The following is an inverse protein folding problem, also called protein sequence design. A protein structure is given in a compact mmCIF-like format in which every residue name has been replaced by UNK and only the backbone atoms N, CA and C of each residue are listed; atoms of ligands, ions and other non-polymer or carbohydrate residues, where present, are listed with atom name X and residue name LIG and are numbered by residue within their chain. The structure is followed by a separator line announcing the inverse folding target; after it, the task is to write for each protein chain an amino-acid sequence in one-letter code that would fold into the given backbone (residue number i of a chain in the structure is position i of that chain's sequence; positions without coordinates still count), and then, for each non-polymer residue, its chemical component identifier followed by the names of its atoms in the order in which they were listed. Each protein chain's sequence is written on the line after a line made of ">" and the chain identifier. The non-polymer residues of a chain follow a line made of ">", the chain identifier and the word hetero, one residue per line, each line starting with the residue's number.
data_IF_143377513808
#
_entry.id   IF_143377513808
#
_cell.length_a   1.000
_cell.length_b   1.000
_cell.length_c   1.000
_cell.angle_alpha   90.00
_cell.angle_beta   90.00
_cell.angle_gamma   90.00
#
_symmetry.space_group_name_H-M   'P 1'
#
loop_
_entity.id
_entity.type
_entity.pdbx_description
1 polymer ?
#
# COMPACT_ATOMS: atom_id res chain seq x y z
N UNK A 1 35.24 0.70 -23.25
CA UNK A 1 34.18 0.59 -23.34
C UNK A 1 33.60 0.95 -22.51
N UNK A 2 32.68 2.14 -21.72
CA UNK A 2 31.35 2.19 -20.60
C UNK A 2 30.32 1.98 -21.37
N UNK A 3 29.70 1.46 -20.99
CA UNK A 3 28.61 0.64 -21.43
C UNK A 3 27.38 1.79 -20.89
N UNK A 4 26.82 2.60 -21.59
CA UNK A 4 25.33 3.87 -21.49
C UNK A 4 24.42 2.67 -21.02
N UNK A 5 24.01 2.66 -20.30
CA UNK A 5 22.63 2.42 -19.65
C UNK A 5 21.67 3.18 -20.24
N UNK A 6 21.11 3.46 -21.24
CA UNK A 6 19.42 4.01 -21.35
C UNK A 6 18.68 3.54 -20.92
N UNK A 7 18.26 4.01 -19.59
CA UNK A 7 16.90 3.90 -19.15
C UNK A 7 15.63 4.02 -20.01
N UNK A 8 15.23 2.82 -20.86
CA UNK A 8 14.09 2.75 -21.59
C UNK A 8 12.72 3.64 -20.77
N UNK A 9 12.99 3.60 -19.69
CA UNK A 9 11.82 4.46 -18.96
C UNK A 9 12.55 5.68 -17.97
N UNK A 10 11.39 6.66 -18.21
CA UNK A 10 11.73 7.76 -17.42
C UNK A 10 10.99 7.64 -15.74
N UNK A 11 11.87 6.87 -14.74
CA UNK A 11 11.77 6.36 -13.64
C UNK A 11 11.57 6.71 -12.39
N UNK A 12 11.84 8.30 -12.95
CA UNK A 12 11.48 9.19 -11.33
C UNK A 12 10.29 9.70 -11.91
N UNK A 13 9.48 9.80 -13.46
CA UNK A 13 8.36 10.11 -13.96
C UNK A 13 7.15 8.65 -13.34
N UNK A 14 7.95 7.63 -13.48
CA UNK A 14 7.38 5.98 -13.42
C UNK A 14 6.87 6.55 -11.81
N UNK A 15 7.66 6.44 -10.78
CA UNK A 15 8.08 6.87 -9.23
C UNK A 15 6.87 7.37 -9.12
N UNK A 16 6.69 8.56 -9.14
CA UNK A 16 5.67 10.02 -9.23
C UNK A 16 4.57 9.57 -9.36
N UNK A 17 4.27 9.14 -10.56
CA UNK A 17 2.54 8.40 -11.06
C UNK A 17 2.30 7.37 -9.96
N UNK A 18 3.03 6.60 -9.96
CA UNK A 18 2.93 5.25 -9.07
C UNK A 18 2.44 5.40 -7.62
N UNK A 19 3.17 6.76 -7.03
CA UNK A 19 2.99 6.98 -5.74
C UNK A 19 1.47 7.92 -5.91
N UNK A 20 1.15 8.55 -6.49
CA UNK A 20 -0.49 9.35 -7.45
C UNK A 20 -1.22 8.32 -7.10
N UNK A 21 -1.25 7.65 -8.32
CA UNK A 21 -2.40 6.38 -8.20
C UNK A 21 -2.63 5.60 -6.58
N UNK A 22 -1.72 5.03 -5.75
CA UNK A 22 -1.83 4.49 -4.68
C UNK A 22 -2.70 5.76 -3.64
N UNK A 23 -1.82 6.79 -3.78
CA UNK A 23 -2.50 7.67 -3.04
C UNK A 23 -3.86 8.29 -3.16
N UNK A 24 -4.38 8.05 -4.96
CA UNK A 24 -5.75 8.32 -5.27
C UNK A 24 -6.37 7.19 -4.86
N UNK A 25 -6.07 5.78 -5.31
CA UNK A 25 -6.93 4.29 -4.56
C UNK A 25 -7.49 4.51 -3.71
N UNK A 26 -6.22 4.67 -2.80
CA UNK A 26 -6.22 4.79 -0.90
C UNK A 26 -7.36 5.50 -0.16
N UNK A 27 -7.36 7.04 -0.68
CA UNK A 27 -8.08 7.88 -0.12
C UNK A 27 -9.53 7.91 -0.87
N UNK A 28 -9.93 7.21 -2.23
CA UNK A 28 -11.13 7.51 -2.72
C UNK A 28 -11.98 6.04 -2.87
N UNK A 29 -10.94 4.88 -2.27
CA UNK A 29 -12.25 3.49 -2.49
C UNK A 29 -12.63 3.84 -0.87
N UNK A 30 -13.59 3.53 -0.96
CA UNK A 30 -14.31 2.85 0.01
C UNK A 30 -14.05 1.51 0.74
N UNK A 31 -13.92 1.81 1.87
CA UNK A 31 -12.56 0.35 2.32
C UNK A 31 -13.32 -0.50 3.06
N UNK A 32 -13.64 -1.29 2.58
CA UNK A 32 -14.37 -2.50 3.45
C UNK A 32 -13.54 -3.49 4.59
N UNK A 33 -11.95 -3.15 4.48
CA UNK A 33 -10.75 -4.19 4.26
C UNK A 33 -9.94 -3.53 4.41
N UNK A 34 -8.84 -3.30 4.66
CA UNK A 34 -7.39 -2.85 4.43
C UNK A 34 -6.99 -3.83 3.30
N UNK A 35 -7.16 -5.32 3.56
CA UNK A 35 -6.47 -5.89 2.26
C UNK A 35 -7.50 -5.60 0.27
N UNK A 36 -8.93 -5.10 0.55
CA UNK A 36 -9.19 -4.54 -0.16
C UNK A 36 -8.70 -3.40 -0.73
N UNK A 37 -8.32 -2.89 0.36
CA UNK A 37 -7.87 -1.25 0.19
C UNK A 37 -6.40 -1.92 -0.87
N UNK A 38 -5.51 -2.30 -0.15
CA UNK A 38 -4.25 -2.58 -0.65
C UNK A 38 -4.51 -3.19 -1.97
N UNK A 39 -5.61 -4.10 -2.53
CA UNK A 39 -5.48 -4.59 -3.70
C UNK A 39 -6.27 -3.76 -4.84
N UNK A 40 -6.98 -2.67 -4.50
CA UNK A 40 -7.29 -1.75 -5.19
C UNK A 40 -6.27 -0.79 -5.90
N UNK A 41 -5.35 -0.68 -4.53
CA UNK A 41 -4.18 0.11 -5.49
C UNK A 41 -2.92 -0.23 -5.88
N UNK A 42 -3.05 -1.69 -5.73
CA UNK A 42 -2.20 -2.83 -6.30
C UNK A 42 -2.54 -2.63 -7.94
N UNK A 43 -3.39 -3.11 -8.00
CA UNK A 43 -4.46 -3.27 -9.27
C UNK A 43 -4.88 -1.71 -10.37
N UNK A 44 -4.96 -0.44 -9.34
CA UNK A 44 -4.85 0.67 -9.84
C UNK A 44 -3.18 0.81 -10.69
N UNK A 45 -2.29 0.48 -9.75
CA UNK A 45 -0.52 0.58 -10.62
C UNK A 45 -0.82 -0.11 -11.40
N UNK A 46 -0.74 -1.48 -11.81
CA UNK A 46 -0.80 -2.64 -12.59
C UNK A 46 -1.50 -2.30 -13.79
N UNK A 47 -2.74 -1.37 -13.68
CA UNK A 47 -3.35 -1.10 -14.88
C UNK A 47 -3.07 0.37 -15.22
N UNK A 48 -1.69 1.36 -14.75
CA UNK A 48 -1.62 2.57 -14.81
C UNK A 48 -0.25 2.28 -15.74
N UNK A 49 0.60 1.15 -15.45
CA UNK A 49 2.13 0.75 -15.53
C UNK A 49 2.52 -0.47 -16.23
N UNK A 50 2.24 -0.70 -17.86
CA UNK A 50 2.38 -1.87 -18.21
C UNK A 50 3.78 -2.57 -18.01
N UNK A 51 5.25 -1.56 -17.69
CA UNK A 51 6.21 -2.06 -17.35
C UNK A 51 6.13 -2.52 -16.22
N UNK A 52 5.46 -2.38 -15.22
CA UNK A 52 5.26 -2.95 -13.67
C UNK A 52 4.52 -4.26 -13.68
N UNK A 53 5.61 -5.29 -13.23
CA UNK A 53 5.01 -7.06 -13.07
C UNK A 53 4.25 -7.17 -12.22
N UNK A 54 4.89 -6.75 -10.76
CA UNK A 54 4.70 -6.95 -9.72
C UNK A 54 4.29 -5.47 -8.65
N UNK A 55 3.72 -5.42 -7.99
CA UNK A 55 4.03 -4.72 -6.65
C UNK A 55 3.47 -5.29 -5.61
N UNK A 56 4.73 -4.95 -4.23
CA UNK A 56 4.42 -5.88 -3.05
C UNK A 56 3.80 -4.70 -1.80
N UNK A 57 3.05 -5.04 -0.66
CA UNK A 57 2.43 -4.02 0.23
C UNK A 57 2.69 -4.99 1.76
N UNK A 58 3.25 -4.11 2.34
CA UNK A 58 3.04 -4.60 3.96
C UNK A 58 2.66 -3.18 4.90
N UNK A 59 1.43 -3.21 4.94
CA UNK A 59 1.17 -2.14 5.58
C UNK A 59 0.28 -2.12 6.79
N UNK A 60 0.76 -1.61 8.06
CA UNK A 60 0.45 -1.56 9.36
C UNK A 60 -1.21 -1.00 9.67
N UNK A 61 -2.45 -1.64 10.00
CA UNK A 61 -3.37 -0.97 10.57
C UNK A 61 -2.86 0.15 12.14
N UNK A 62 -2.52 1.23 11.79
CA UNK A 62 -2.64 1.85 13.11
C UNK A 62 -3.58 2.16 13.71
N UNK A 63 -3.93 1.80 14.88
CA UNK A 63 -5.20 1.53 15.74
C UNK A 63 -5.71 3.24 15.54
N UNK A 64 -7.13 3.87 15.95
CA UNK A 64 -7.12 5.08 16.33
C UNK A 64 -8.42 4.65 17.16
N UNK A 65 -8.81 4.18 18.14
CA UNK A 65 -9.86 3.78 18.84
C UNK A 65 -10.86 5.26 19.31
N UNK A 66 -12.02 4.90 19.57
CA UNK A 66 -12.73 5.87 20.25
C UNK A 66 -12.90 6.27 21.21
N UNK A 67 -12.55 7.45 21.77
CA UNK A 67 -12.43 7.98 23.38
C UNK A 67 -13.52 7.17 24.01
N UNK A 68 -14.42 6.55 24.59
CA UNK A 68 -15.40 6.62 25.61
C UNK A 68 -15.42 7.82 26.58
N UNK A 69 -16.25 8.34 26.12
CA UNK A 69 -15.96 10.04 27.41
C UNK A 69 -17.44 9.78 28.12
N UNK A 70 -18.12 8.55 28.22
CA UNK A 70 -19.18 8.39 28.84
C UNK A 70 -19.30 8.79 30.89
N UNK A 71 -17.94 8.39 30.99
CA UNK A 71 -17.38 8.68 32.52
C UNK A 71 -17.38 9.72 32.80
N UNK A 72 -17.22 11.04 32.10
CA UNK A 72 -17.74 12.30 32.17
C UNK A 72 -18.74 13.01 31.66
N UNK A 73 -19.81 12.12 31.63
CA UNK A 73 -20.87 12.27 30.78
C UNK A 73 -21.05 13.55 29.82
N UNK A 74 -20.39 13.08 28.39
CA UNK A 74 -20.17 13.48 27.02
C UNK A 74 -20.22 12.41 26.38
N UNK A 75 -21.27 13.19 24.76
CA UNK A 75 -20.97 11.89 23.93
C UNK A 75 -19.21 11.90 23.28
N UNK A 76 -18.93 11.23 22.02
CA UNK A 76 -17.63 11.14 21.58
C UNK A 76 -18.44 11.19 19.56
N UNK A 77 -18.94 11.99 19.44
CA UNK A 77 -19.23 11.90 17.80
C UNK A 77 -17.91 11.58 16.68
N UNK A 78 -17.25 10.85 17.28
CA UNK A 78 -15.99 10.31 16.06
C UNK A 78 -15.32 11.88 16.16
N UNK A 79 -14.79 12.17 17.07
CA UNK A 79 -13.61 13.65 17.34
C UNK A 79 -12.53 12.93 18.01
N UNK A 80 -12.76 12.57 19.23
CA UNK A 80 -11.44 12.22 20.15
C UNK A 80 -10.86 10.53 20.12
N UNK A 81 -9.45 10.33 19.79
CA UNK A 81 -9.30 9.20 19.32
C UNK A 81 -8.17 8.96 20.35
N UNK A 82 -7.78 8.09 20.52
CA UNK A 82 -6.58 7.66 21.03
C UNK A 82 -5.70 6.29 20.22
N UNK A 83 -4.39 6.79 19.35
CA UNK A 83 -3.78 6.51 18.34
C UNK A 83 -2.88 5.44 19.30
N UNK A 84 -2.91 3.96 19.30
CA UNK A 84 -2.42 2.94 20.04
C UNK A 84 -0.78 3.24 19.51
N UNK A 85 0.18 2.53 19.85
CA UNK A 85 1.60 2.56 19.39
C UNK A 85 1.39 1.19 19.00
N UNK A 86 1.27 -0.01 20.05
CA UNK A 86 0.87 -1.51 19.66
C UNK A 86 -0.30 -1.87 20.47
N UNK A 87 -0.33 -3.26 20.14
CA UNK A 87 0.14 -3.52 19.05
C UNK A 87 -0.92 -3.61 18.10
N UNK A 88 -0.44 -3.65 16.64
CA UNK A 88 -0.79 -3.27 15.44
C UNK A 88 -1.84 -4.04 13.86
N UNK A 89 -2.55 -4.52 13.82
CA UNK A 89 -2.27 -5.62 12.31
C UNK A 89 -1.58 -4.81 11.59
N UNK A 90 -0.88 -5.96 11.16
CA UNK A 90 0.10 -5.92 10.00
C UNK A 90 -0.66 -7.33 8.61
N UNK A 91 -1.11 -6.49 7.74
CA UNK A 91 -1.42 -6.89 6.72
C UNK A 91 -0.55 -6.48 5.21
N UNK A 92 -0.53 -7.78 4.91
CA UNK A 92 0.79 -7.73 3.53
C UNK A 92 0.06 -8.79 1.97
N UNK A 93 0.44 -8.15 0.86
CA UNK A 93 -0.32 -8.50 -0.20
C UNK A 93 0.85 -8.08 -1.46
N UNK A 94 0.57 -9.62 -1.69
CA UNK A 94 1.47 -9.16 -3.48
C UNK A 94 0.59 -9.21 -4.58
N UNK A 95 0.28 -8.49 -5.52
CA UNK A 95 -0.48 -8.03 -6.26
C UNK A 95 0.00 -8.23 -7.94
N UNK A 96 -0.05 -9.44 -8.85
CA UNK A 96 0.71 -9.73 -9.76
C UNK A 96 -0.13 -9.93 -10.95
N UNK A 97 0.74 -9.41 -11.95
CA UNK A 97 -0.30 -9.73 -13.30
C UNK A 97 0.26 -11.27 -13.70
N UNK A 98 -1.25 -11.77 -14.60
CA UNK A 98 -1.29 -13.55 -14.76
C UNK A 98 -0.27 -13.80 -15.82
N UNK A 99 0.18 -12.61 -16.44
CA UNK A 99 1.47 -13.36 -17.33
C UNK A 99 3.13 -12.51 -17.09
N UNK A 100 3.16 -12.00 -15.59
CA UNK A 100 4.16 -11.92 -15.12
C UNK A 100 5.26 -12.69 -15.40
N UNK A 101 6.34 -12.86 -15.47
CA UNK A 101 7.69 -14.22 -15.60
C UNK A 101 7.51 -14.63 -13.96
N UNK A 102 8.08 -15.64 -13.43
CA UNK A 102 8.87 -15.90 -12.20
C UNK A 102 9.68 -14.82 -11.74
N UNK A 103 9.55 -14.27 -10.60
CA UNK A 103 10.18 -13.41 -9.89
C UNK A 103 11.83 -13.67 -9.81
N UNK A 104 11.86 -15.31 -9.92
CA UNK A 104 13.13 -15.47 -9.39
C UNK A 104 13.45 -15.37 -8.23
N UNK A 105 14.67 -14.57 -7.51
CA UNK A 105 15.77 -14.71 -6.53
C UNK A 105 15.48 -13.61 -5.96
N UNK A 106 14.53 -12.30 -6.71
CA UNK A 106 14.55 -10.35 -6.28
C UNK A 106 14.19 -10.59 -5.40
N UNK A 107 13.11 -11.46 -4.89
CA UNK A 107 12.53 -11.01 -3.32
C UNK A 107 13.15 -11.75 -1.78
N UNK A 108 13.85 -12.51 -2.47
CA UNK A 108 14.86 -13.71 -1.23
C UNK A 108 15.52 -12.86 -0.29
N UNK A 109 15.94 -11.56 -0.50
CA UNK A 109 16.20 -10.58 0.52
C UNK A 109 15.57 -9.67 1.05
N UNK A 110 14.46 -9.97 0.87
CA UNK A 110 13.56 -8.30 1.50
C UNK A 110 12.45 -8.83 2.48
N UNK A 111 12.55 -8.45 3.61
CA UNK A 111 12.07 -8.32 4.75
C UNK A 111 10.73 -7.97 4.53
N UNK A 112 9.32 -8.55 5.15
CA UNK A 112 8.08 -8.45 4.76
C UNK A 112 7.36 -8.36 3.62
N UNK A 113 7.59 -10.05 3.40
CA UNK A 113 7.00 -10.63 2.01
C UNK A 113 6.67 -12.03 2.24
N UNK A 114 6.98 -12.54 3.43
CA UNK A 114 6.72 -14.01 3.40
C UNK A 114 6.12 -14.82 2.95
#
# INVERSE_FOLDING_TARGET
>A
PTREWTLEHDWDKVFAGVRQVMLDRFASTHSLSLQRTLYAMGEGVLSAYPEIAEIRFSMPNKHHFLVDLSNWGLDNPNEVWFAADRPYGLIEASIVRDDAPPAGGLWEGIGGFV
#
